data_IF_918813106320
#
_entry.id   IF_918813106320
#
_cell.length_a   1.000
_cell.length_b   1.000
_cell.length_c   1.000
_cell.angle_alpha   90.00
_cell.angle_beta   90.00
_cell.angle_gamma   90.00
#
_symmetry.space_group_name_H-M   'P 1'
#
loop_
_entity.id
_entity.type
_entity.pdbx_description
1 polymer ?
#
# COMPACT_ATOMS: atom_id res chain seq x y z
N UNK A 1 -8.14 -10.89 19.90
CA UNK A 1 -8.11 -10.94 21.29
C UNK A 1 -9.81 -11.00 22.34
N UNK A 2 -10.64 -11.44 22.18
CA UNK A 2 -11.67 -11.50 22.37
C UNK A 2 -12.03 -11.43 24.36
N UNK A 3 -12.24 -10.37 24.72
CA UNK A 3 -12.65 -10.07 26.08
C UNK A 3 -13.99 -10.07 26.43
N UNK A 4 -14.90 -11.25 27.34
CA UNK A 4 -16.00 -10.72 28.22
C UNK A 4 -16.03 -9.39 28.68
N UNK A 5 -16.90 -9.10 29.01
CA UNK A 5 -17.86 -8.25 30.20
C UNK A 5 -19.14 -8.46 30.44
N UNK A 6 -19.43 -8.46 31.80
CA UNK A 6 -20.43 -8.26 32.52
C UNK A 6 -20.52 -6.51 32.40
N UNK A 7 -21.79 -6.60 32.16
CA UNK A 7 -22.59 -5.20 32.80
C UNK A 7 -23.09 -5.68 34.30
N UNK A 8 -22.77 -4.66 34.98
CA UNK A 8 -23.64 -4.84 36.24
C UNK A 8 -24.19 -3.58 36.44
N UNK A 9 -25.86 -3.53 36.92
CA UNK A 9 -26.48 -1.96 36.99
C UNK A 9 -26.46 -1.94 38.53
N UNK A 10 -25.18 -0.50 39.00
CA UNK A 10 -25.28 -0.25 40.41
C UNK A 10 -26.76 0.65 40.42
N UNK A 11 -27.52 0.34 41.47
CA UNK A 11 -28.92 1.40 42.21
C UNK A 11 -27.85 1.64 43.14
N UNK A 12 -28.60 2.89 43.63
CA UNK A 12 -28.10 4.13 44.70
C UNK A 12 -29.18 4.41 44.98
N UNK A 13 -29.62 4.30 46.59
CA UNK A 13 -30.93 4.88 47.14
C UNK A 13 -30.81 5.98 47.85
N UNK A 14 -31.20 7.44 47.98
CA UNK A 14 -31.75 8.09 49.16
C UNK A 14 -30.95 9.04 50.06
N UNK A 15 -31.26 10.09 49.74
CA UNK A 15 -31.64 10.75 51.11
C UNK A 15 -32.16 12.32 50.89
N UNK A 16 -33.17 12.79 51.84
CA UNK A 16 -34.07 14.24 51.75
C UNK A 16 -33.23 15.72 51.74
N UNK A 17 -34.35 16.62 50.85
CA UNK A 17 -33.91 17.91 51.10
C UNK A 17 -35.53 18.42 50.31
N UNK A 18 -36.62 18.89 51.47
CA UNK A 18 -37.28 19.81 50.95
C UNK A 18 -36.71 21.23 51.63
N UNK A 19 -37.81 21.75 50.37
CA UNK A 19 -37.57 23.44 50.26
C UNK A 19 -38.72 23.93 49.02
N UNK A 20 -39.67 25.22 49.03
CA UNK A 20 -41.09 25.58 48.60
C UNK A 20 -40.71 26.14 47.43
N UNK A 21 -41.83 26.00 46.53
CA UNK A 21 -42.18 26.18 45.22
C UNK A 21 -42.08 28.47 45.22
N UNK A 22 -42.29 28.04 44.12
CA UNK A 22 -42.58 29.45 43.05
C UNK A 22 -42.15 29.48 41.43
N UNK A 23 -42.38 29.47 40.48
CA UNK A 23 -42.97 30.02 39.08
C UNK A 23 -42.08 29.78 38.27
N UNK A 24 -41.66 29.25 37.57
CA UNK A 24 -41.68 28.80 35.92
C UNK A 24 -41.80 27.60 35.71
N UNK A 25 -42.52 27.58 34.34
CA UNK A 25 -43.12 26.18 33.72
C UNK A 25 -42.22 26.15 33.13
N UNK A 26 -41.52 24.83 33.52
CA UNK A 26 -40.45 23.35 33.91
C UNK A 26 -40.83 22.78 32.73
N UNK A 27 -41.17 22.65 31.20
CA UNK A 27 -41.08 21.98 30.77
C UNK A 27 -40.31 20.81 30.64
N UNK A 28 -40.62 19.71 31.93
CA UNK A 28 -39.54 18.53 31.79
C UNK A 28 -40.08 17.52 30.66
N UNK A 29 -38.97 17.82 29.49
CA UNK A 29 -38.42 16.89 28.66
C UNK A 29 -37.98 15.68 29.36
N UNK A 30 -38.91 14.87 29.72
CA UNK A 30 -38.62 13.17 29.96
C UNK A 30 -38.09 13.19 28.39
N UNK A 31 -36.64 13.18 28.68
CA UNK A 31 -35.83 12.66 27.74
C UNK A 31 -35.34 11.13 27.98
N UNK A 32 -36.79 10.20 27.18
CA UNK A 32 -36.42 8.94 27.28
C UNK A 32 -35.14 8.63 26.52
N UNK A 33 -34.17 7.96 27.10
CA UNK A 33 -32.81 7.72 26.26
C UNK A 33 -33.27 6.74 25.45
N UNK A 34 -33.72 6.67 24.53
CA UNK A 34 -33.96 5.69 23.57
C UNK A 34 -32.13 4.75 23.76
N UNK A 35 -32.41 4.06 24.37
CA UNK A 35 -30.99 2.61 24.15
C UNK A 35 -31.15 2.24 23.08
N UNK A 36 -30.50 2.31 21.81
CA UNK A 36 -30.44 1.98 21.26
C UNK A 36 -29.93 0.24 20.90
N UNK A 37 -31.07 -0.33 20.66
CA UNK A 37 -30.64 -2.14 20.96
C UNK A 37 -29.59 -2.70 20.39
N UNK A 38 -29.09 -3.15 21.24
CA UNK A 38 -27.46 -3.75 20.65
C UNK A 38 -28.19 -5.07 19.61
N UNK A 39 -28.06 -5.20 18.43
CA UNK A 39 -28.27 -6.59 17.26
C UNK A 39 -26.78 -7.29 17.33
N UNK A 40 -26.76 -8.61 16.90
CA UNK A 40 -25.96 -9.43 16.53
C UNK A 40 -25.16 -9.13 15.16
N UNK A 41 -24.12 -9.04 15.00
CA UNK A 41 -23.73 -8.35 13.97
C UNK A 41 -23.54 -9.82 12.72
N UNK A 42 -23.58 -11.06 13.03
CA UNK A 42 -23.90 -12.06 12.32
C UNK A 42 -25.43 -12.37 12.05
N UNK A 43 -26.27 -12.69 12.87
CA UNK A 43 -27.82 -13.14 12.70
C UNK A 43 -28.70 -12.24 12.50
N UNK A 44 -28.43 -10.48 12.94
CA UNK A 44 -29.46 -9.55 13.21
C UNK A 44 -29.81 -9.51 14.65
N UNK A 45 -30.13 -10.97 15.61
CA UNK A 45 -30.69 -10.78 16.60
C UNK A 45 -30.85 -9.82 17.36
N UNK A 46 -31.65 -8.91 17.49
CA UNK A 46 -32.26 -7.83 19.05
C UNK A 46 -33.52 -8.20 19.56
N UNK A 47 -33.54 -7.42 21.09
CA UNK A 47 -32.13 -6.92 21.46
C UNK A 47 -30.84 -8.51 21.85
N UNK A 48 -29.85 -7.59 22.03
CA UNK A 48 -28.84 -8.91 22.86
C UNK A 48 -28.88 -8.07 24.19
N UNK A 49 -29.73 -9.21 24.78
CA UNK A 49 -30.07 -9.78 26.30
C UNK A 49 -28.64 -10.32 27.23
N UNK A 50 -28.53 -9.78 28.85
CA UNK A 50 -27.04 -11.19 28.86
C UNK A 50 -25.78 -11.16 28.40
N UNK A 51 -25.58 -11.64 28.26
CA UNK A 51 -23.63 -12.15 28.11
C UNK A 51 -23.83 -11.70 25.87
N UNK A 52 -22.74 -11.05 25.79
CA UNK A 52 -22.26 -11.33 24.29
C UNK A 52 -20.62 -11.03 23.91
N UNK A 53 -20.40 -10.61 22.95
CA UNK A 53 -19.00 -10.34 22.71
C UNK A 53 -18.82 -9.49 21.99
N UNK A 54 -17.56 -8.87 22.11
CA UNK A 54 -17.19 -7.46 20.77
C UNK A 54 -15.88 -8.24 20.18
N UNK A 55 -16.44 -8.21 18.54
CA UNK A 55 -15.86 -7.92 17.43
C UNK A 55 -15.62 -6.39 16.69
N UNK A 56 -14.16 -6.24 16.65
CA UNK A 56 -13.91 -4.98 15.12
C UNK A 56 -15.80 -4.22 14.87
N UNK A 57 -16.13 -5.77 14.13
CA UNK A 57 -17.31 -5.23 13.41
C UNK A 57 -18.62 -5.19 13.87
N UNK A 58 -18.82 -5.32 15.36
CA UNK A 58 -19.77 -5.42 16.13
C UNK A 58 -19.99 -6.56 17.33
N UNK A 59 -20.80 -6.50 18.01
CA UNK A 59 -21.48 -7.76 18.75
C UNK A 59 -22.19 -8.64 18.77
N UNK A 60 -21.72 -9.82 19.50
CA UNK A 60 -22.25 -11.29 18.85
C UNK A 60 -22.79 -11.89 20.18
N UNK A 61 -24.11 -12.49 19.33
CA UNK A 61 -24.67 -13.22 20.82
C UNK A 61 -23.76 -14.71 20.76
N UNK A 62 -24.52 -15.37 21.75
CA UNK A 62 -23.80 -16.39 22.21
C UNK A 62 -23.50 -17.66 21.33
N UNK A 63 -24.36 -18.03 20.41
CA UNK A 63 -25.07 -18.64 19.55
C UNK A 63 -23.68 -18.72 18.29
N UNK A 64 -23.65 -17.41 17.92
CA UNK A 64 -23.27 -17.10 16.38
C UNK A 64 -21.21 -17.08 17.37
N UNK A 65 -21.02 -16.52 18.58
CA UNK A 65 -20.10 -16.77 19.25
C UNK A 65 -19.67 -18.26 18.98
N UNK A 66 -20.37 -19.28 19.20
CA UNK A 66 -19.79 -20.29 18.81
C UNK A 66 -19.15 -21.09 17.90
N UNK A 67 -19.77 -20.51 16.54
CA UNK A 67 -19.66 -21.14 15.17
C UNK A 67 -18.12 -20.86 14.96
N UNK A 68 -17.58 -22.31 14.40
CA UNK A 68 -16.01 -22.79 14.14
C UNK A 68 -15.48 -22.09 12.86
N UNK A 69 -16.65 -21.78 11.91
CA UNK A 69 -16.26 -21.06 10.75
C UNK A 69 -16.14 -19.84 10.57
N UNK A 70 -15.06 -19.22 10.82
CA UNK A 70 -14.53 -17.70 10.52
C UNK A 70 -14.29 -16.84 9.46
N UNK A 71 -13.99 -16.15 9.26
CA UNK A 71 -13.75 -15.35 8.52
C UNK A 71 -11.85 -15.54 8.75
N UNK A 72 -11.07 -15.58 7.44
CA UNK A 72 -9.87 -15.96 7.25
C UNK A 72 -9.24 -14.32 7.59
N UNK A 73 -9.80 -13.03 7.27
CA UNK A 73 -9.25 -12.47 7.32
C UNK A 73 -9.31 -11.75 8.81
N UNK A 74 -10.62 -11.49 8.92
CA UNK A 74 -10.88 -10.81 10.55
C UNK A 74 -11.52 -11.74 11.95
N UNK A 75 -11.77 -12.90 11.31
CA UNK A 75 -12.03 -13.73 12.40
C UNK A 75 -13.25 -13.91 13.08
N UNK A 76 -14.07 -12.99 12.36
CA UNK A 76 -15.64 -12.78 12.35
C UNK A 76 -16.12 -14.59 12.30
N UNK A 77 -17.25 -15.01 12.71
CA UNK A 77 -17.86 -16.33 12.47
C UNK A 77 -18.34 -15.58 11.36
N UNK A 78 -19.00 -16.69 10.76
CA UNK A 78 -19.54 -16.71 9.63
C UNK A 78 -20.77 -17.90 9.52
N UNK A 79 -22.28 -17.24 9.21
CA UNK A 79 -23.23 -17.82 8.91
C UNK A 79 -23.32 -17.85 7.24
N UNK A 80 -23.83 -16.88 7.03
CA UNK A 80 -24.16 -16.58 6.08
C UNK A 80 -23.52 -15.53 5.03
N UNK A 81 -23.47 -14.75 3.42
CA UNK A 81 -23.12 -14.12 3.08
C UNK A 81 -21.62 -13.85 3.33
N UNK A 82 -21.03 -15.37 3.22
CA UNK A 82 -19.54 -15.63 2.79
C UNK A 82 -19.18 -15.11 1.54
N UNK A 83 -17.57 -15.58 0.95
CA UNK A 83 -17.45 -15.91 0.25
C UNK A 83 -15.85 -17.06 0.33
N UNK A 84 -16.01 -18.31 -0.32
CA UNK A 84 -15.02 -19.80 -0.31
C UNK A 84 -14.01 -19.23 -1.42
N UNK A 85 -12.62 -18.50 -0.88
CA UNK A 85 -11.77 -19.31 -1.75
C UNK A 85 -11.21 -20.29 -2.60
N UNK A 86 -10.44 -20.74 -3.60
CA UNK A 86 -10.67 -22.19 -3.92
C UNK A 86 -9.47 -23.08 -2.93
N UNK A 87 -8.90 -22.40 -2.28
CA UNK A 87 -8.26 -23.12 -0.66
C UNK A 87 -9.33 -23.27 0.53
N UNK A 88 -10.42 -22.92 0.14
CA UNK A 88 -11.33 -23.45 1.43
C UNK A 88 -10.98 -22.92 2.56
N UNK A 89 -10.75 -21.26 2.32
CA UNK A 89 -10.49 -20.02 3.17
C UNK A 89 -12.18 -19.30 2.98
N UNK A 90 -12.84 -19.26 3.73
CA UNK A 90 -14.29 -18.14 4.12
C UNK A 90 -13.56 -16.46 4.42
N UNK A 91 -14.46 -15.96 3.84
CA UNK A 91 -14.08 -14.09 3.63
C UNK A 91 -15.66 -13.47 3.76
N UNK A 92 -15.77 -12.83 5.29
CA UNK A 92 -17.16 -12.91 5.50
C UNK A 92 -17.79 -11.43 4.59
N UNK A 93 -18.97 -11.03 4.58
CA UNK A 93 -20.01 -10.00 4.20
C UNK A 93 -18.76 -8.57 4.26
N UNK A 94 -18.07 -7.87 5.11
CA UNK A 94 -17.48 -7.60 5.24
C UNK A 94 -16.36 -7.21 4.95
N UNK A 95 -15.31 -8.46 4.73
CA UNK A 95 -14.44 -8.27 4.06
C UNK A 95 -14.55 -8.44 2.68
N UNK A 96 -15.44 -8.93 1.93
CA UNK A 96 -15.43 -9.92 0.87
C UNK A 96 -15.27 -9.06 -0.47
N UNK A 97 -15.33 -7.60 -0.07
CA UNK A 97 -15.42 -6.30 -1.02
C UNK A 97 -13.76 -5.59 -1.14
N UNK A 98 -13.39 -5.89 0.29
CA UNK A 98 -11.74 -5.72 -0.09
C UNK A 98 -10.65 -6.60 -0.63
N UNK A 99 -10.95 -7.95 -0.26
CA UNK A 99 -10.17 -8.50 -0.75
C UNK A 99 -10.11 -8.86 -2.51
N UNK A 100 -8.86 -9.56 -2.35
CA UNK A 100 -8.77 -9.43 -4.31
C UNK A 100 -8.68 -10.94 -4.16
N UNK A 101 -9.49 -11.40 -5.11
CA UNK A 101 -9.30 -13.00 -5.94
C UNK A 101 -9.16 -12.72 -7.43
N UNK A 102 -9.34 -11.84 -8.21
CA UNK A 102 -9.34 -11.71 -9.76
C UNK A 102 -7.83 -11.34 -10.06
N UNK A 103 -6.88 -12.26 -10.59
CA UNK A 103 -5.76 -11.99 -11.04
C UNK A 103 -5.31 -10.94 -11.90
N UNK A 104 -6.41 -10.56 -12.75
CA UNK A 104 -6.22 -9.04 -13.34
C UNK A 104 -6.25 -8.51 -12.66
N UNK A 105 -7.13 -7.98 -11.80
CA UNK A 105 -6.53 -6.99 -10.39
C UNK A 105 -5.56 -7.28 -9.52
N UNK A 106 -5.00 -8.43 -9.17
CA UNK A 106 -3.74 -8.28 -8.43
C UNK A 106 -2.34 -8.15 -9.75
N UNK A 107 -2.42 -8.04 -10.77
CA UNK A 107 -1.12 -7.59 -11.74
C UNK A 107 -1.53 -6.16 -11.82
N UNK A 108 -2.63 -5.52 -11.50
CA UNK A 108 -2.69 -4.09 -12.15
C UNK A 108 -2.46 -3.31 -10.31
N UNK A 109 -2.57 -4.32 -9.43
CA UNK A 109 -1.90 -3.83 -7.89
C UNK A 109 -0.81 -4.05 -7.98
N UNK A 110 -0.24 -5.07 -8.42
CA UNK A 110 1.44 -5.50 -8.37
C UNK A 110 2.13 -4.28 -8.94
N UNK A 111 1.48 -3.77 -9.77
CA UNK A 111 1.84 -2.54 -10.86
C UNK A 111 2.08 -1.14 -9.75
N UNK A 112 1.04 -1.24 -9.36
CA UNK A 112 0.71 0.27 -8.64
C UNK A 112 1.76 0.19 -7.14
N UNK A 113 2.12 -1.36 -6.53
CA UNK A 113 3.10 -1.84 -5.61
C UNK A 113 4.29 -1.69 -6.44
N UNK A 114 4.76 -1.25 -7.39
CA UNK A 114 6.09 -1.55 -7.82
C UNK A 114 6.50 -0.45 -8.26
N UNK A 115 5.03 1.29 -8.49
CA UNK A 115 5.52 1.93 -9.03
C UNK A 115 5.65 2.39 -7.41
N UNK A 116 5.12 2.37 -6.53
CA UNK A 116 5.11 2.71 -5.42
C UNK A 116 6.81 2.40 -4.33
N UNK A 117 7.30 1.15 -4.76
CA UNK A 117 8.68 0.93 -4.41
C UNK A 117 9.46 1.54 -5.55
N UNK A 118 9.80 1.65 -6.41
CA UNK A 118 9.93 2.87 -7.31
C UNK A 118 10.23 4.16 -7.13
N UNK A 119 8.53 4.54 -6.42
CA UNK A 119 8.91 6.00 -6.14
C UNK A 119 9.60 6.14 -4.41
N UNK A 120 9.47 5.42 -3.47
CA UNK A 120 9.99 5.40 -1.91
C UNK A 120 11.43 5.41 -2.12
N UNK A 121 12.19 4.29 -3.44
CA UNK A 121 13.73 4.27 -3.26
C UNK A 121 14.17 4.85 -4.03
N UNK A 122 13.46 6.39 -4.64
CA UNK A 122 14.63 7.33 -5.44
C UNK A 122 14.53 5.95 -7.21
N UNK A 123 13.86 5.92 -7.11
CA UNK A 123 14.00 4.55 -8.46
C UNK A 123 15.32 3.43 -8.52
N UNK A 124 16.49 3.40 -7.47
CA UNK A 124 17.37 2.77 -7.28
C UNK A 124 16.90 1.02 -7.60
N UNK A 125 15.97 0.92 -7.41
CA UNK A 125 15.21 0.03 -7.11
C UNK A 125 14.23 -0.61 -8.69
N UNK A 126 14.92 -0.66 -9.46
CA UNK A 126 14.92 -1.22 -11.10
C UNK A 126 15.38 -2.49 -11.38
N UNK A 127 14.19 -3.21 -11.84
CA UNK A 127 14.74 -4.18 -12.29
C UNK A 127 15.37 -4.18 -13.53
N UNK A 128 16.77 -5.09 -14.22
CA UNK A 128 17.35 -4.82 -15.79
C UNK A 128 16.01 -5.95 -16.44
N UNK A 129 15.66 -7.14 -16.04
CA UNK A 129 14.90 -8.14 -16.78
C UNK A 129 13.70 -7.15 -16.94
N UNK A 130 12.79 -8.05 -17.76
CA UNK A 130 11.22 -7.59 -18.11
C UNK A 130 10.85 -7.40 -16.91
N UNK A 131 9.29 -7.06 -17.15
CA UNK A 131 8.63 -6.96 -15.81
C UNK A 131 7.99 -8.48 -15.77
N UNK A 132 8.20 -8.70 -14.29
CA UNK A 132 7.67 -9.95 -13.45
C UNK A 132 6.12 -10.62 -14.50
N UNK A 133 6.01 -11.82 -14.72
CA UNK A 133 4.94 -12.45 -14.77
C UNK A 133 4.17 -12.49 -13.41
N UNK A 134 3.09 -12.12 -13.14
CA UNK A 134 2.43 -12.17 -11.95
C UNK A 134 1.13 -13.10 -12.03
N UNK A 135 1.06 -13.73 -11.07
CA UNK A 135 -0.06 -15.14 -11.00
C UNK A 135 -0.77 -15.13 -9.71
N UNK A 136 -1.83 -15.32 -9.79
CA UNK A 136 -2.73 -15.88 -8.45
C UNK A 136 -2.47 -17.31 -7.97
N UNK A 137 -2.41 -17.54 -6.92
CA UNK A 137 -2.69 -18.87 -6.35
C UNK A 137 -3.41 -18.87 -5.21
N UNK A 138 -4.28 -20.09 -4.96
CA UNK A 138 -4.92 -21.04 -3.81
C UNK A 138 -3.85 -21.60 -3.10
N UNK A 139 -3.96 -22.00 -1.77
CA UNK A 139 -3.25 -22.58 -0.52
C UNK A 139 -2.97 -24.11 -1.37
N UNK A 140 -4.16 -24.63 -2.39
CA UNK A 140 -3.79 -26.06 -2.27
C UNK A 140 -2.41 -26.26 -3.45
N UNK A 141 -2.28 -25.61 -4.26
CA UNK A 141 -0.72 -25.78 -4.71
C UNK A 141 0.41 -26.18 -3.44
N UNK A 142 0.31 -26.49 -2.68
CA UNK A 142 1.71 -25.97 -1.39
C UNK A 142 0.57 -27.67 -0.52
N UNK A 143 -0.27 -28.18 -0.37
CA UNK A 143 -0.62 -28.79 0.40
C UNK A 143 -0.17 -30.50 -0.18
N UNK A 144 0.80 -30.60 -0.99
CA UNK A 144 1.58 -31.90 -1.24
C UNK A 144 2.41 -32.91 0.19
N UNK A 145 2.74 -32.02 1.18
CA UNK A 145 3.01 -32.16 2.24
C UNK A 145 2.31 -31.85 3.69
N UNK A 146 1.31 -32.20 3.52
CA UNK A 146 0.37 -32.30 3.95
C UNK A 146 0.15 -31.47 5.93
N UNK A 147 0.74 -30.11 6.10
CA UNK A 147 0.66 -29.42 7.32
C UNK A 147 -0.59 -28.78 6.95
N UNK A 148 -1.63 -29.43 8.00
CA UNK A 148 -3.01 -29.46 8.31
C UNK A 148 -2.86 -27.40 8.94
N UNK A 149 -3.71 -26.54 8.91
CA UNK A 149 -4.25 -25.55 9.61
C UNK A 149 -3.40 -24.94 11.15
N UNK A 150 -2.51 -24.74 10.95
CA UNK A 150 -1.27 -24.43 12.13
C UNK A 150 -1.83 -23.27 12.40
N UNK A 151 -2.37 -23.26 13.51
CA UNK A 151 -2.56 -21.46 14.39
C UNK A 151 -1.21 -21.00 14.51
N UNK A 152 -1.29 -19.43 14.39
CA UNK A 152 0.09 -19.12 14.45
C UNK A 152 0.95 -19.15 13.60
N UNK A 153 1.51 -20.28 12.53
CA UNK A 153 2.07 -20.65 11.35
C UNK A 153 1.74 -19.20 10.27
N UNK A 154 2.84 -18.33 10.11
CA UNK A 154 2.04 -17.03 9.17
C UNK A 154 2.58 -17.80 7.68
N UNK A 155 1.05 -17.04 7.19
CA UNK A 155 1.02 -18.19 5.44
C UNK A 155 1.55 -17.22 4.95
N UNK A 156 2.67 -17.76 4.16
CA UNK A 156 2.68 -17.63 2.47
C UNK A 156 2.35 -16.38 1.95
N UNK A 157 1.97 -15.13 2.08
CA UNK A 157 1.27 -13.93 1.35
C UNK A 157 1.87 -14.11 -0.30
N UNK A 158 3.38 -14.55 -0.46
CA UNK A 158 3.67 -14.94 -1.93
C UNK A 158 4.51 -15.19 -2.01
N UNK A 159 5.57 -16.20 -3.24
CA UNK A 159 6.74 -15.95 -3.38
C UNK A 159 7.21 -15.32 -4.43
N UNK A 160 8.37 -15.03 -4.62
CA UNK A 160 8.89 -14.64 -6.16
C UNK A 160 10.17 -15.62 -6.62
N UNK A 161 10.37 -15.72 -7.65
CA UNK A 161 11.77 -16.69 -8.39
C UNK A 161 12.09 -15.75 -9.46
N UNK A 162 13.69 -15.99 -9.17
CA UNK A 162 14.37 -15.65 -10.61
C UNK A 162 14.83 -16.60 -11.35
N UNK A 163 15.06 -16.75 -12.92
CA UNK A 163 16.29 -17.15 -13.77
C UNK A 163 16.81 -16.50 -14.13
N UNK A 164 18.15 -16.61 -13.97
CA UNK A 164 18.97 -16.04 -15.16
C UNK A 164 19.78 -17.15 -16.13
N UNK A 165 19.66 -16.64 -16.99
CA UNK A 165 20.49 -17.43 -18.19
C UNK A 165 21.19 -16.18 -18.60
N UNK A 166 22.78 -16.18 -18.49
CA UNK A 166 23.46 -15.71 -18.82
C UNK A 166 23.09 -13.65 -18.20
N UNK A 167 23.51 -13.10 -19.09
CA UNK A 167 23.19 -11.38 -18.64
C UNK A 167 21.74 -11.65 -18.60
N UNK A 168 20.95 -12.17 -18.55
CA UNK A 168 19.20 -12.08 -18.64
C UNK A 168 18.47 -12.63 -17.75
N UNK A 169 17.63 -11.77 -17.17
CA UNK A 169 16.59 -12.52 -16.18
C UNK A 169 15.29 -12.77 -16.68
N UNK A 170 14.67 -13.84 -15.77
CA UNK A 170 13.34 -13.49 -16.18
C UNK A 170 12.77 -13.90 -14.62
N UNK A 171 11.48 -13.21 -13.97
CA UNK A 171 11.00 -12.83 -13.23
C UNK A 171 9.42 -13.65 -13.13
N UNK A 172 9.10 -14.24 -11.70
CA UNK A 172 7.32 -15.09 -11.83
C UNK A 172 7.56 -14.69 -10.51
N UNK A 173 6.23 -13.98 -10.26
CA UNK A 173 5.95 -13.45 -8.58
C UNK A 173 4.20 -13.97 -8.66
N UNK A 174 4.02 -15.04 -7.86
CA UNK A 174 2.94 -15.95 -7.72
C UNK A 174 2.40 -15.16 -6.04
N UNK A 175 0.98 -14.77 -6.14
CA UNK A 175 0.51 -14.01 -4.85
C UNK A 175 -0.90 -14.99 -4.37
N UNK A 176 -0.89 -14.75 -3.21
CA UNK A 176 -2.11 -15.75 -2.70
C UNK A 176 -3.14 -14.85 -2.86
N UNK A 177 -4.59 -15.55 -3.28
CA UNK A 177 -5.62 -14.83 -3.51
C UNK A 177 -6.60 -15.10 -2.13
N UNK A 178 -7.33 -13.76 -2.16
CA UNK A 178 -8.21 -13.51 -1.09
C UNK A 178 -7.39 -12.79 -0.22
N UNK A 179 -6.83 -12.08 -0.52
CA UNK A 179 -6.03 -10.98 0.32
C UNK A 179 -6.65 -10.25 0.35
N UNK A 180 -6.43 -8.84 1.24
CA UNK A 180 -6.84 -7.65 1.27
C UNK A 180 -6.05 -6.80 0.42
N UNK A 181 -6.95 -5.80 -0.10
CA UNK A 181 -5.65 -4.83 -0.66
C UNK A 181 -4.49 -4.20 -0.12
N UNK A 182 -4.49 -3.61 0.90
CA UNK A 182 -3.54 -3.47 1.31
C UNK A 182 -1.92 -3.93 2.01
N UNK A 183 -2.97 -5.50 2.36
CA UNK A 183 -2.16 -7.18 2.21
C UNK A 183 -1.49 -6.99 1.38
N UNK A 184 -1.57 -7.00 -0.16
CA UNK A 184 -1.63 -7.36 -1.12
C UNK A 184 -0.79 -6.69 -1.49
N UNK A 185 -0.35 -5.16 -1.24
CA UNK A 185 0.50 -4.35 -1.66
C UNK A 185 1.44 -4.49 -0.91
N UNK A 186 1.41 -4.56 0.45
CA UNK A 186 2.59 -4.84 1.00
C UNK A 186 3.91 -6.05 0.68
N UNK A 187 2.67 -7.35 0.26
CA UNK A 187 3.46 -8.42 0.19
C UNK A 187 3.87 -8.41 -1.64
N UNK A 188 3.27 -7.83 -2.55
CA UNK A 188 3.72 -7.36 -3.86
C UNK A 188 4.91 -6.61 -3.48
N UNK A 189 5.25 -5.36 -2.61
CA UNK A 189 6.73 -4.84 -2.91
C UNK A 189 7.72 -5.57 -1.87
N UNK A 190 7.30 -6.65 -0.83
CA UNK A 190 8.41 -7.77 -0.69
C UNK A 190 8.32 -8.30 -1.46
N UNK A 191 7.68 -9.19 -1.78
CA UNK A 191 7.82 -10.14 -3.50
C UNK A 191 9.07 -9.45 -4.40
N UNK A 192 8.63 -8.50 -5.03
CA UNK A 192 9.80 -7.26 -5.47
C UNK A 192 10.87 -6.82 -5.54
N UNK A 193 10.79 -6.72 -4.06
CA UNK A 193 12.27 -6.70 -3.33
C UNK A 193 13.35 -8.17 -3.33
N UNK A 194 12.68 -9.30 -3.30
CA UNK A 194 13.46 -10.34 -3.70
C UNK A 194 13.59 -10.53 -5.08
N UNK A 195 12.99 -10.13 -6.12
CA UNK A 195 13.65 -10.05 -7.63
C UNK A 195 14.70 -8.94 -7.43
N UNK A 196 14.47 -7.75 -6.72
CA UNK A 196 15.54 -6.99 -7.43
C UNK A 196 17.22 -7.15 -6.73
N UNK A 197 16.94 -7.61 -5.28
CA UNK A 197 17.75 -8.41 -4.99
C UNK A 197 18.53 -9.50 -5.97
N UNK A 198 18.14 -10.19 -6.09
CA UNK A 198 18.66 -11.38 -7.05
C UNK A 198 19.30 -11.28 -8.33
N UNK A 199 19.16 -9.34 -9.14
CA UNK A 199 19.91 -9.12 -10.09
C UNK A 199 20.81 -8.25 -9.12
N UNK A 200 21.06 -7.31 -7.71
CA UNK A 200 21.76 -6.47 -7.84
C UNK A 200 22.70 -6.84 -6.53
N UNK A 201 22.43 -7.98 -6.10
CA UNK A 201 23.55 -8.51 -5.29
C UNK A 201 24.58 -9.59 -5.99
N UNK A 202 25.67 -9.66 -6.12
CA UNK A 202 26.85 -9.83 -6.40
C UNK A 202 26.78 -11.22 -5.72
N UNK A 203 27.18 -12.50 -6.48
CA UNK A 203 27.13 -14.27 -6.08
C UNK A 203 27.90 -13.80 -4.95
N UNK A 204 29.14 -13.52 -4.89
CA UNK A 204 30.03 -13.38 -4.08
C UNK A 204 29.71 -13.15 -2.66
N UNK A 205 28.33 -12.38 -2.52
CA UNK A 205 27.80 -11.66 -1.82
C UNK A 205 27.04 -12.77 -0.39
N UNK A 206 27.17 -13.03 0.32
CA UNK A 206 26.82 -14.17 1.31
C UNK A 206 25.82 -12.71 2.10
N UNK A 207 24.16 -12.53 2.04
CA UNK A 207 23.86 -12.23 3.47
C UNK A 207 22.40 -13.35 4.23
N UNK A 208 22.85 -12.93 5.31
CA UNK A 208 21.65 -13.80 5.90
C UNK A 208 20.43 -13.63 5.43
N UNK A 209 19.66 -14.99 5.54
CA UNK A 209 18.43 -15.21 5.32
C UNK A 209 17.66 -13.98 6.14
N UNK A 210 17.25 -14.49 7.02
CA UNK A 210 16.44 -13.39 8.09
C UNK A 210 16.99 -12.20 8.10
N UNK A 211 18.46 -11.94 7.62
CA UNK A 211 18.05 -10.03 7.01
C UNK A 211 17.92 -10.28 5.56
N UNK A 212 18.26 -10.95 4.59
CA UNK A 212 17.36 -10.52 3.38
C UNK A 212 15.71 -10.48 3.69
N UNK A 213 15.20 -11.19 4.63
CA UNK A 213 13.71 -11.16 4.38
C UNK A 213 13.76 -9.30 5.58
N UNK A 214 14.14 -9.35 6.79
CA UNK A 214 14.09 -7.68 6.80
C UNK A 214 14.11 -6.71 6.12
N UNK A 215 14.86 -6.61 4.53
CA UNK A 215 15.29 -6.11 4.04
C UNK A 215 13.96 -6.10 2.61
N UNK A 216 13.37 -7.62 2.78
CA UNK A 216 12.06 -7.11 2.04
C UNK A 216 10.97 -6.42 2.69
N UNK A 217 11.24 -6.61 3.99
CA UNK A 217 9.71 -5.59 4.89
C UNK A 217 10.09 -4.38 5.19
N UNK A 218 11.39 -4.22 4.82
CA UNK A 218 12.09 -2.94 4.46
C UNK A 218 11.10 -2.16 3.58
N UNK A 219 11.57 -2.97 2.78
CA UNK A 219 10.62 -2.09 1.47
C UNK A 219 8.74 -1.99 1.35
N UNK A 220 8.84 -3.26 2.00
CA UNK A 220 7.36 -3.34 2.50
C UNK A 220 6.38 -2.11 3.16
N UNK A 221 7.45 -1.91 4.56
CA UNK A 221 7.07 -1.05 5.58
C UNK A 221 6.66 -0.04 4.98
N UNK A 222 8.33 0.75 4.25
CA UNK A 222 8.33 1.91 3.10
C UNK A 222 7.06 2.26 2.66
N UNK A 223 6.53 1.62 1.72
CA UNK A 223 5.49 1.47 0.41
C UNK A 223 4.00 1.87 1.46
N UNK A 224 3.81 0.84 2.99
CA UNK A 224 2.94 0.93 3.71
C UNK A 224 2.82 2.16 4.31
N UNK A 225 4.06 2.71 4.71
CA UNK A 225 4.15 3.84 4.95
C UNK A 225 3.41 4.96 4.42
N UNK A 226 4.36 4.85 3.10
CA UNK A 226 3.33 6.06 2.03
C UNK A 226 2.22 6.13 2.29
N UNK A 227 1.26 4.78 2.10
CA UNK A 227 0.06 4.68 1.52
C UNK A 227 -0.61 4.57 2.97
N UNK A 228 -0.28 5.15 3.99
CA UNK A 228 -0.98 5.00 5.35
C UNK A 228 -1.72 4.01 5.54
N UNK A 229 -1.20 2.69 5.20
CA UNK A 229 -1.52 1.34 6.17
C UNK A 229 -1.26 1.28 7.35
N UNK A 230 -1.80 1.98 8.07
CA UNK A 230 -1.64 1.60 9.91
C UNK A 230 -1.29 -0.20 9.94
N UNK A 231 -2.25 -1.00 9.75
CA UNK A 231 -2.27 -2.16 10.30
C UNK A 231 -1.42 -2.88 9.49
N UNK A 232 -1.09 -2.74 8.73
CA UNK A 232 0.07 -3.33 7.45
C UNK A 232 1.64 -3.34 8.16
N UNK A 233 1.96 -1.76 8.68
CA UNK A 233 3.08 -1.57 9.38
C UNK A 233 2.91 -2.44 10.62
N UNK A 234 1.89 -1.92 11.40
CA UNK A 234 2.05 -2.74 12.66
C UNK A 234 2.16 -4.27 12.60
N UNK A 235 1.29 -4.81 11.49
CA UNK A 235 1.79 -6.42 11.14
C UNK A 235 3.21 -6.41 10.77
N UNK A 236 3.79 -5.83 9.96
CA UNK A 236 5.32 -6.23 9.75
C UNK A 236 6.23 -6.03 10.73
N UNK A 237 6.23 -4.93 11.66
CA UNK A 237 6.77 -4.54 12.55
C UNK A 237 6.90 -6.00 13.37
N UNK A 238 5.72 -6.52 13.67
CA UNK A 238 5.78 -7.72 14.65
C UNK A 238 6.05 -8.70 14.33
N UNK A 239 6.23 -8.68 12.73
CA UNK A 239 6.70 -9.92 11.72
C UNK A 239 7.67 -10.83 12.35
N UNK A 240 7.07 -12.17 13.15
CA UNK A 240 8.46 -13.43 13.82
C UNK A 240 8.92 -13.73 12.88
N UNK A 241 8.89 -13.69 11.50
CA UNK A 241 9.59 -14.44 10.55
C UNK A 241 10.93 -13.86 10.16
N UNK A 242 10.94 -12.76 10.13
CA UNK A 242 12.73 -11.99 10.02
C UNK A 242 13.42 -12.03 11.44
N UNK A 243 12.81 -12.43 11.90
CA UNK A 243 13.68 -13.16 14.00
C UNK A 243 13.92 -11.72 14.41
N UNK A 244 13.68 -10.89 14.18
CA UNK A 244 13.72 -9.13 14.45
C UNK A 244 14.54 -8.51 13.27
N UNK A 245 14.63 -8.99 12.67
CA UNK A 245 15.70 -8.22 11.37
C UNK A 245 15.30 -7.33 10.87
N UNK A 246 14.12 -6.94 10.60
CA UNK A 246 13.08 -6.08 10.36
C UNK A 246 13.05 -4.97 11.18
N UNK A 247 13.52 -4.89 12.52
CA UNK A 247 13.77 -3.70 13.47
C UNK A 247 15.55 -2.92 12.99
N UNK A 248 16.09 -4.15 13.10
CA UNK A 248 17.57 -3.62 12.37
C UNK A 248 17.68 -3.12 11.36
N UNK A 249 17.10 -3.47 10.06
CA UNK A 249 16.38 -2.61 8.90
C UNK A 249 15.91 -1.40 8.71
N UNK A 250 14.61 -0.98 9.80
CA UNK A 250 14.15 -0.02 9.94
C UNK A 250 15.83 1.22 10.72
N UNK A 251 16.27 0.44 12.05
CA UNK A 251 17.37 1.35 12.28
C UNK A 251 18.33 2.00 11.35
N UNK A 252 18.66 0.31 10.59
CA UNK A 252 19.50 1.34 9.34
C UNK A 252 19.64 2.36 8.79
N UNK A 253 17.92 1.95 8.57
CA UNK A 253 17.19 2.98 7.22
C UNK A 253 17.16 4.68 7.96
N UNK A 254 16.84 4.71 8.94
CA UNK A 254 17.35 5.98 9.96
C UNK A 254 18.02 5.89 9.79
N UNK A 255 19.55 5.51 10.26
CA UNK A 255 20.80 5.92 10.80
C UNK A 255 21.59 6.37 9.41
N UNK A 256 21.48 5.24 8.18
CA UNK A 256 21.95 5.99 7.00
C UNK A 256 21.43 6.36 6.03
N UNK A 257 19.94 6.25 6.31
CA UNK A 257 19.29 6.33 4.94
C UNK A 257 18.72 4.91 4.31
N UNK A 258 17.76 4.95 3.68
CA UNK A 258 17.44 3.88 2.73
C UNK A 258 17.92 3.74 1.49
N UNK A 259 18.52 4.75 0.70
CA UNK A 259 19.19 4.53 -0.33
C UNK A 259 20.88 3.76 -0.26
N UNK A 260 21.51 3.87 1.39
CA UNK A 260 22.26 3.35 2.08
C UNK A 260 22.39 1.92 2.33
N UNK A 261 20.84 1.86 2.63
CA UNK A 261 20.34 0.15 2.94
C UNK A 261 20.75 -0.16 1.67
N UNK A 262 19.93 0.38 0.45
CA UNK A 262 19.86 -0.28 -1.12
C UNK A 262 21.57 -0.45 -1.35
N UNK A 263 22.19 0.37 -1.25
CA UNK A 263 23.88 0.65 -1.26
C UNK A 263 24.82 -0.52 -1.13
N UNK A 264 24.15 -0.83 0.58
CA UNK A 264 24.45 -2.10 1.39
C UNK A 264 24.35 -3.37 0.97
N UNK A 265 22.98 -3.53 0.38
CA UNK A 265 22.69 -4.95 -0.56
C UNK A 265 23.65 -5.45 -1.55
N UNK A 266 24.15 -4.02 -2.46
CA UNK A 266 24.84 -4.18 -3.45
C UNK A 266 26.56 -4.31 -3.35
N UNK A 267 26.97 -3.74 -2.37
CA UNK A 267 28.28 -3.48 -2.20
C UNK A 267 28.50 -3.52 -0.56
N UNK A 268 27.96 -4.14 0.27
CA UNK A 268 28.09 -4.30 1.89
C UNK A 268 29.06 -5.30 2.02
N UNK A 269 29.90 -5.67 3.03
CA UNK A 269 30.75 -6.66 3.51
C UNK A 269 30.34 -7.50 4.86
N UNK A 270 28.98 -7.40 5.34
CA UNK A 270 28.27 -7.90 6.15
C UNK A 270 27.31 -8.77 5.88
N UNK A 271 26.92 -9.98 6.40
CA UNK A 271 25.98 -10.80 6.75
C UNK A 271 24.66 -10.22 7.08
N UNK A 272 24.82 -9.16 7.50
CA UNK A 272 24.14 -8.48 9.06
C UNK A 272 23.97 -7.12 8.20
N UNK A 273 22.68 -6.11 8.69
CA UNK A 273 22.84 -4.72 8.61
C UNK A 273 23.47 -4.69 9.97
N UNK A 274 24.01 -3.06 10.21
CA UNK A 274 24.35 -2.68 10.99
C UNK A 274 23.76 -1.81 12.26
N UNK A 275 23.01 -2.89 13.14
CA UNK A 275 22.54 -2.71 14.37
C UNK A 275 22.68 -1.82 15.43
N UNK A 276 22.20 -1.17 16.57
CA UNK A 276 22.72 -0.66 17.59
C UNK A 276 23.90 -1.41 18.26
N UNK A 277 25.22 -0.56 18.68
CA UNK A 277 26.27 -0.82 19.30
C UNK A 277 27.56 -1.64 18.54
N UNK A 278 26.94 -1.80 16.90
CA UNK A 278 27.74 -2.04 16.09
C UNK A 278 28.63 -1.31 15.26
N UNK A 279 29.57 -1.21 15.60
CA UNK A 279 30.65 -0.03 14.44
C UNK A 279 30.50 -0.25 12.97
N UNK A 280 30.50 1.00 12.91
CA UNK A 280 30.13 0.88 11.24
C UNK A 280 31.71 0.91 10.90
N UNK A 281 31.81 -0.82 10.25
CA UNK A 281 33.16 -0.49 9.51
C UNK A 281 32.64 -0.40 8.51
N UNK A 282 32.69 1.16 7.64
CA UNK A 282 32.54 1.96 6.62
C UNK A 282 34.01 1.37 6.06
N UNK A 283 34.69 0.25 5.51
CA UNK A 283 36.15 0.50 5.15
C UNK A 283 35.58 1.06 4.05
N UNK A 284 36.00 2.12 3.31
CA UNK A 284 35.90 3.23 2.17
C UNK A 284 36.13 2.19 1.37
N UNK A 285 35.81 1.36 0.62
CA UNK A 285 36.06 1.07 -1.10
C UNK A 285 36.91 1.81 -1.92
N UNK A 286 37.75 1.65 -2.01
CA UNK A 286 38.61 2.70 -2.91
C UNK A 286 38.30 2.98 -4.18
N UNK A 287 37.92 4.80 -4.39
CA UNK A 287 37.42 5.01 -5.03
C UNK A 287 38.12 4.88 -6.14
N UNK A 288 37.89 3.73 -7.16
CA UNK A 288 38.66 3.11 -8.37
C UNK A 288 39.39 4.88 -8.79
N UNK A 289 40.45 4.76 -9.06
CA UNK A 289 41.69 5.79 -9.60
C UNK A 289 41.29 6.38 -10.83
N UNK A 290 40.82 7.56 -11.48
CA UNK A 290 40.50 7.56 -12.60
C UNK A 290 41.78 7.39 -13.92
N UNK A 291 41.46 6.04 -14.46
CA UNK A 291 42.40 5.70 -14.99
C UNK A 291 42.80 7.26 -16.15
N UNK A 292 43.93 7.67 -16.47
CA UNK A 292 44.23 8.74 -17.03
C UNK A 292 43.81 8.08 -18.36
N UNK A 293 43.27 8.49 -19.24
CA UNK A 293 42.28 8.15 -20.16
C UNK A 293 43.62 9.09 -21.31
N UNK A 294 44.00 8.55 -22.58
CA UNK A 294 44.83 9.54 -23.64
C UNK A 294 44.13 10.52 -23.40
N UNK A 295 44.61 11.68 -23.85
CA UNK A 295 43.68 12.94 -24.58
C UNK A 295 42.98 12.51 -26.44
N UNK A 296 41.97 13.26 -26.46
CA UNK A 296 41.42 12.65 -27.72
C UNK A 296 42.70 13.37 -28.62
N UNK A 297 42.83 13.48 -29.98
CA UNK A 297 43.05 14.22 -31.07
C UNK A 297 42.73 15.91 -31.17
N UNK A 298 43.48 16.49 -31.18
CA UNK A 298 42.40 17.56 -31.27
C UNK A 298 41.99 18.50 -32.83
N UNK A 299 41.05 19.11 -32.71
CA UNK A 299 40.02 19.21 -33.59
C UNK A 299 40.88 19.83 -35.20
N UNK A 300 40.90 18.97 -36.16
CA UNK A 300 41.57 19.42 -37.39
C UNK A 300 40.07 20.66 -37.74
N UNK A 301 40.80 21.71 -38.29
CA UNK A 301 40.25 22.83 -38.94
C UNK A 301 39.50 22.42 -40.65
N UNK A 302 38.23 22.90 -40.09
CA UNK A 302 37.45 22.84 -41.32
C UNK A 302 37.35 24.06 -42.00
N UNK A 303 37.83 24.12 -43.52
CA UNK A 303 38.13 24.89 -44.85
C UNK A 303 36.46 25.70 -44.95
N UNK A 304 37.03 26.99 -44.94
CA UNK A 304 35.59 28.40 -44.87
C UNK A 304 35.51 27.87 -46.74
N UNK A 305 33.94 28.11 -47.34
CA UNK A 305 33.98 28.65 -49.06
C UNK A 305 33.23 29.94 -48.65
N UNK A 306 33.52 30.77 -49.76
CA UNK A 306 33.17 32.18 -49.87
C UNK A 306 31.43 32.15 -50.23
N UNK A 307 31.07 33.73 -49.63
CA UNK A 307 30.11 34.70 -49.76
C UNK A 307 28.88 33.91 -50.99
N UNK A 308 27.66 34.37 -50.37
CA UNK A 308 26.83 35.01 -50.91
C UNK A 308 25.42 35.82 -50.02
N UNK A 309 25.11 37.02 -50.45
CA UNK A 309 24.15 37.79 -49.90
C UNK A 309 22.95 37.78 -50.02
N UNK A 310 21.93 38.00 -49.32
CA UNK A 310 20.70 38.27 -49.87
C UNK A 310 19.76 38.88 -48.70
N UNK A 311 19.05 40.49 -49.02
CA UNK A 311 18.68 40.83 -47.78
C UNK A 311 17.19 40.62 -47.01
N UNK A 312 16.86 41.58 -45.91
CA UNK A 312 15.84 41.40 -44.69
C UNK A 312 14.50 41.27 -45.23
N UNK A 313 13.65 41.17 -44.39
CA UNK A 313 12.55 41.63 -43.80
C UNK A 313 12.12 41.83 -42.48
N UNK A 314 11.56 43.29 -42.27
CA UNK A 314 11.06 43.37 -40.99
C UNK A 314 10.17 42.33 -39.87
N UNK A 315 10.25 42.70 -38.63
CA UNK A 315 8.95 41.70 -37.97
C UNK A 315 7.70 41.95 -37.71
N UNK A 316 6.91 40.90 -37.24
CA UNK A 316 5.40 40.70 -38.04
C UNK A 316 5.05 40.64 -36.07
N UNK A 317 4.17 41.36 -35.93
CA UNK A 317 3.47 41.16 -34.51
C UNK A 317 2.63 40.29 -33.64
N UNK A 318 2.76 40.52 -32.13
CA UNK A 318 2.42 39.51 -31.35
C UNK A 318 0.66 38.88 -31.71
N UNK A 319 0.91 37.66 -31.65
CA UNK A 319 -0.72 36.93 -31.71
C UNK A 319 -0.62 36.33 -30.25
N UNK A 320 -2.10 36.48 -29.76
CA UNK A 320 -2.80 36.08 -28.46
C UNK A 320 -2.88 34.40 -28.81
N UNK A 321 -2.87 33.97 -27.59
CA UNK A 321 -3.06 32.79 -27.05
C UNK A 321 -4.71 31.91 -27.18
N UNK A 322 -5.10 31.39 -27.94
CA UNK A 322 -6.89 31.03 -27.64
C UNK A 322 -6.43 30.35 -26.27
N UNK A 323 -7.79 30.77 -25.94
CA UNK A 323 -8.28 29.68 -24.91
C UNK A 323 -8.30 29.06 -24.46
N UNK A 324 -8.56 28.22 -23.32
CA UNK A 324 -8.13 26.77 -22.78
C UNK A 324 -9.45 26.32 -22.80
N UNK A 325 -10.27 24.76 -23.62
CA UNK A 325 -11.32 24.38 -23.55
C UNK A 325 -11.89 24.17 -22.00
N UNK A 326 -12.72 24.49 -21.64
CA UNK A 326 -13.36 24.09 -20.46
C UNK A 326 -14.09 22.88 -20.21
N UNK A 327 -13.28 21.79 -19.65
CA UNK A 327 -14.18 20.67 -19.81
C UNK A 327 -15.21 20.10 -18.60
N UNK A 328 -16.48 19.95 -19.03
CA UNK A 328 -17.76 19.11 -19.13
C UNK A 328 -17.62 17.38 -18.93
N UNK A 329 -17.16 17.11 -17.70
CA UNK A 329 -17.45 15.95 -16.60
C UNK A 329 -17.87 15.89 -15.51
N UNK A 330 -18.92 16.25 -15.39
CA UNK A 330 -19.81 16.12 -13.89
C UNK A 330 -20.03 14.68 -13.99
N UNK A 331 -19.67 14.02 -13.52
CA UNK A 331 -19.72 12.51 -12.61
C UNK A 331 -20.75 13.48 -11.42
N UNK A 332 -21.42 12.38 -10.90
CA UNK A 332 -22.38 12.47 -9.92
C UNK A 332 -21.83 12.77 -8.53
N UNK A 333 -20.67 12.06 -8.80
CA UNK A 333 -19.46 11.95 -7.29
C UNK A 333 -18.61 13.60 -7.04
N UNK A 334 -18.90 14.36 -7.91
CA UNK A 334 -18.22 15.79 -7.71
C UNK A 334 -17.26 15.83 -7.85
N UNK A 335 -16.23 14.85 -8.40
CA UNK A 335 -15.08 14.83 -9.25
C UNK A 335 -14.56 14.92 -10.17
N UNK A 336 -14.04 15.87 -10.84
CA UNK A 336 -13.29 16.53 -11.99
C UNK A 336 -12.31 16.20 -12.16
N UNK A 337 -12.06 15.59 -13.37
CA UNK A 337 -10.16 15.39 -14.03
C UNK A 337 -10.28 16.90 -14.43
N UNK A 338 -9.57 17.72 -14.11
CA UNK A 338 -9.22 19.09 -14.90
C UNK A 338 -8.67 18.75 -16.01
N UNK A 339 -7.23 18.57 -16.26
CA UNK A 339 -5.99 17.93 -16.67
C UNK A 339 -5.04 16.61 -16.62
N UNK A 340 -4.51 16.87 -17.75
CA UNK A 340 -3.45 15.21 -17.69
C UNK A 340 -2.26 15.96 -18.48
N UNK A 341 -1.08 15.93 -18.00
CA UNK A 341 -0.03 16.21 -18.66
C UNK A 341 1.21 15.50 -18.64
N UNK A 342 1.89 15.60 -19.76
CA UNK A 342 3.28 14.72 -19.13
C UNK A 342 4.31 15.53 -19.02
N UNK A 343 5.32 15.05 -18.22
CA UNK A 343 6.01 15.37 -16.96
C UNK A 343 7.43 14.73 -17.23
N UNK A 344 8.76 15.51 -16.68
CA UNK A 344 9.70 14.32 -16.24
C UNK A 344 9.51 13.16 -15.58
N UNK A 345 8.45 12.84 -14.74
CA UNK A 345 8.44 11.81 -13.82
C UNK A 345 7.08 11.21 -14.23
N UNK A 346 6.52 11.37 -15.53
CA UNK A 346 5.67 10.57 -15.94
C UNK A 346 4.23 11.38 -16.61
N UNK A 347 3.21 10.78 -16.21
CA UNK A 347 1.97 11.57 -16.16
C UNK A 347 1.60 12.19 -14.66
N UNK A 348 0.82 13.94 -14.92
CA UNK A 348 0.90 14.17 -13.58
C UNK A 348 -1.07 14.58 -13.75
N UNK A 349 -2.05 13.79 -12.92
CA UNK A 349 -3.37 14.40 -13.09
C UNK A 349 -3.60 15.56 -12.36
N UNK A 350 -4.65 16.47 -12.87
CA UNK A 350 -5.44 17.41 -11.92
C UNK A 350 -6.83 17.42 -11.76
N UNK A 351 -6.92 16.97 -10.50
CA UNK A 351 -8.42 16.46 -10.05
C UNK A 351 -8.73 17.55 -8.92
N UNK A 352 -10.12 18.04 -9.08
CA UNK A 352 -10.68 19.31 -8.16
C UNK A 352 -9.70 20.01 -8.31
N UNK A 353 -8.38 21.00 -9.22
CA UNK A 353 -7.56 21.56 -8.67
C UNK A 353 -6.34 21.30 -7.90
N UNK A 354 -6.38 19.63 -7.84
CA UNK A 354 -5.18 19.29 -6.98
C UNK A 354 -4.23 18.43 -7.66
N UNK A 355 -3.14 18.47 -7.63
CA UNK A 355 -2.14 17.35 -8.91
C UNK A 355 -2.24 16.58 -8.21
N UNK A 356 -2.09 15.01 -9.26
CA UNK A 356 -1.67 13.69 -8.55
C UNK A 356 -0.49 13.20 -9.58
N UNK A 357 0.11 12.70 -9.15
CA UNK A 357 1.03 11.36 -9.71
C UNK A 357 0.73 10.33 -9.24
N UNK A 358 0.83 9.05 -9.77
CA UNK A 358 0.50 7.58 -9.71
C UNK A 358 1.37 7.45 -8.86
N UNK A 359 0.45 6.84 -7.57
CA UNK A 359 0.59 6.52 -5.97
C UNK A 359 0.70 7.93 -4.91
N UNK A 360 -0.46 8.74 -5.86
CA UNK A 360 -0.08 10.17 -4.38
C UNK A 360 -1.43 9.52 -3.55
N UNK A 361 -1.67 10.01 -2.18
CA UNK A 361 -3.01 10.04 -1.25
C UNK A 361 -2.86 11.44 -0.88
N UNK A 362 -3.86 12.50 -1.29
CA UNK A 362 -3.95 13.56 -1.22
C UNK A 362 -5.24 13.31 -0.01
N UNK A 363 -5.52 14.30 0.57
CA UNK A 363 -7.19 15.18 1.04
C UNK A 363 -7.56 16.56 0.02
N UNK A 364 -8.65 15.94 -0.04
CA UNK A 364 -9.33 17.01 -0.97
C UNK A 364 -10.75 17.78 -0.78
N UNK A 365 -11.12 18.36 -1.06
CA UNK A 365 -12.69 18.51 -0.77
C UNK A 365 -13.75 18.21 -1.77
N UNK A 366 -14.51 17.12 -1.47
CA UNK A 366 -15.75 16.98 -2.55
C UNK A 366 -17.08 17.16 -2.24
N UNK A 367 -17.74 17.98 -3.12
CA UNK A 367 -18.92 18.42 -2.65
C UNK A 367 -18.55 19.03 -1.00
N UNK A 368 -17.55 19.84 -0.42
CA UNK A 368 -17.54 20.40 0.62
C UNK A 368 -17.36 19.54 1.70
N UNK A 369 -17.03 17.91 1.29
CA UNK A 369 -16.67 17.52 2.32
C UNK A 369 -15.52 16.86 2.37
N UNK A 370 -14.23 16.65 3.29
CA UNK A 370 -12.95 16.33 3.05
C UNK A 370 -13.24 14.52 3.06
N UNK A 371 -11.98 14.40 1.63
CA UNK A 371 -12.14 12.84 1.39
C UNK A 371 -10.50 12.99 1.12
N UNK A 372 -10.19 11.53 1.08
CA UNK A 372 -8.64 10.67 1.13
C UNK A 372 -9.00 10.26 -0.61
N UNK A 373 -8.47 11.10 -1.35
CA UNK A 373 -8.29 10.11 -2.72
C UNK A 373 -6.72 9.94 -3.05
N UNK A 374 -6.52 8.89 -3.45
CA UNK A 374 -5.70 7.76 -3.90
C UNK A 374 -5.38 7.55 -5.49
N UNK A 375 -4.57 8.16 -5.84
CA UNK A 375 -4.50 7.73 -7.55
C UNK A 375 -3.56 6.64 -7.29
N UNK A 376 -4.60 6.05 -8.11
CA UNK A 376 -3.23 4.18 -8.57
C UNK A 376 -3.48 4.39 -9.42
N UNK A 377 -3.28 5.06 -10.53
CA UNK A 377 -2.42 5.08 -12.02
C UNK A 377 -3.26 6.39 -12.86
N UNK A 378 -2.16 7.19 -13.44
CA UNK A 378 -2.30 8.13 -14.51
C UNK A 378 -1.60 7.64 -15.93
N UNK A 379 -2.53 7.83 -16.80
CA UNK A 379 -2.15 7.13 -18.37
C UNK A 379 -2.29 8.76 -18.95
N UNK A 380 -1.76 8.92 -20.03
CA UNK A 380 -2.11 9.91 -21.05
C UNK A 380 -3.30 10.58 -21.11
N UNK A 381 -4.54 9.76 -21.24
CA UNK A 381 -5.75 9.81 -21.30
C UNK A 381 -6.80 9.46 -19.93
N UNK A 382 -6.80 8.76 -19.31
CA UNK A 382 -7.59 8.74 -18.15
C UNK A 382 -6.79 8.56 -16.78
N UNK A 383 -7.13 8.77 -15.59
CA UNK A 383 -6.77 8.34 -14.17
C UNK A 383 -7.54 7.16 -13.47
N UNK A 384 -7.06 6.47 -12.76
CA UNK A 384 -7.86 5.56 -12.20
C UNK A 384 -7.34 6.05 -10.53
N UNK A 385 -8.31 5.82 -9.70
CA UNK A 385 -8.28 6.32 -8.15
C UNK A 385 -9.27 6.01 -6.99
N UNK A 386 -9.13 6.04 -6.07
CA UNK A 386 -10.09 5.55 -4.59
C UNK A 386 -10.08 6.76 -4.11
N UNK A 387 -11.53 7.07 -3.55
CA UNK A 387 -11.86 7.46 -2.55
C UNK A 387 -11.73 6.83 -1.34
N UNK A 388 -11.27 7.36 0.11
CA UNK A 388 -11.41 6.51 0.92
C UNK A 388 -11.53 5.02 1.28
N UNK A 389 -10.52 4.34 0.35
CA UNK A 389 -10.15 3.41 -0.02
C UNK A 389 -11.49 2.53 -0.59
N UNK A 390 -12.51 3.00 -0.92
CA UNK A 390 -13.42 2.24 -1.89
C UNK A 390 -12.87 2.11 -2.98
N UNK A 391 -13.95 1.34 -4.29
CA UNK A 391 -13.72 0.60 -5.39
C UNK A 391 -13.03 1.70 -6.14
N UNK A 392 -12.03 1.44 -7.13
CA UNK A 392 -11.61 2.29 -7.77
C UNK A 392 -12.52 3.08 -8.96
N UNK A 393 -12.26 3.82 -9.29
CA UNK A 393 -13.19 4.61 -10.26
C UNK A 393 -12.07 5.08 -11.14
N UNK A 394 -12.89 5.12 -12.66
CA UNK A 394 -11.36 5.86 -13.64
C UNK A 394 -12.38 7.02 -14.46
N UNK A 395 -11.45 8.07 -13.96
CA UNK A 395 -12.06 9.09 -15.20
C UNK A 395 -11.34 9.42 -16.56
N UNK A 396 -12.08 9.79 -17.27
CA UNK A 396 -11.36 10.14 -18.95
C UNK A 396 -11.53 11.65 -18.95
N UNK A 397 -10.18 12.21 -19.92
CA UNK A 397 -10.66 13.50 -20.28
C UNK A 397 -11.44 13.32 -21.49
N UNK A 398 -12.60 14.11 -21.24
CA UNK A 398 -14.00 14.61 -22.30
C UNK A 398 -13.28 14.98 -23.85
N UNK A 399 -12.93 14.54 -24.71
CA UNK A 399 -12.63 14.85 -26.00
C UNK A 399 -12.93 16.04 -26.28
#
# INVERSE_FOLDING_TARGET
>A
MIRPKNVHFLTSSRSTGRWILAGMLLSICLSVSVQAALNCIVCDKTPLVGRYWKHPHGELCPDCYRIDTRCDVCQLPIKKDFIKTKDGRYICKFEKDDVVIDEELAKVIFKSAVSSVLYVSSQQMRLRGPYPDVRMFDIDYWNDNGSARMPGKMRRGGFSQTRSIGNRYTHNVILLSGLPKDELISVSAHEYTHLWINENRPESRNIETDTLEGICELVAYKVCERAGFTNQLSRIVKNPYTKGRILDALESSKRMGFADVLNWVKRGNGERLPYRGSAMTTRSVPRPTPTTRPSPPGPSRPNRPVNSARSTPPPAPNRATPARPTPTNSTDSGIRLTSIARTSRGFRAEINGVQFYQGDLKRISIQGRLANLQCIEVTGRSVMFSINRERPLKLELSR
#
